data_IF_612308251237
#
_entry.id   IF_612308251237
#
_cell.length_a   1.000
_cell.length_b   1.000
_cell.length_c   1.000
_cell.angle_alpha   90.00
_cell.angle_beta   90.00
_cell.angle_gamma   90.00
#
_symmetry.space_group_name_H-M   'P 1'
#
loop_
_entity.id
_entity.type
_entity.pdbx_description
1 polymer ?
#
# COMPACT_ATOMS: atom_id res chain seq x y z
N UNK A 1 -39.70 9.07 12.57
CA UNK A 1 -39.22 9.64 11.80
C UNK A 1 -37.81 9.44 11.54
N UNK A 2 -37.15 9.02 10.33
CA UNK A 2 -35.89 8.44 10.24
C UNK A 2 -35.21 9.67 9.65
N UNK A 3 -33.74 9.68 10.21
CA UNK A 3 -32.84 10.66 9.63
C UNK A 3 -31.66 9.95 8.26
N UNK A 4 -32.27 10.00 7.17
CA UNK A 4 -31.46 9.06 5.91
C UNK A 4 -30.52 9.86 6.08
N UNK A 5 -29.11 9.40 6.25
CA UNK A 5 -27.67 9.97 6.31
C UNK A 5 -27.58 9.84 4.25
N UNK A 6 -27.88 10.61 3.62
CA UNK A 6 -27.60 10.75 2.26
C UNK A 6 -26.29 10.35 1.90
N UNK A 7 -25.29 9.41 1.70
CA UNK A 7 -24.16 9.06 1.41
C UNK A 7 -24.38 9.86 -0.04
N UNK A 8 -23.33 11.06 -0.46
CA UNK A 8 -23.22 11.54 -1.58
C UNK A 8 -21.90 10.48 -2.23
N UNK A 9 -22.09 9.80 -2.98
CA UNK A 9 -21.32 8.87 -3.74
C UNK A 9 -20.79 10.21 -4.73
N UNK A 10 -19.61 10.60 -3.77
CA UNK A 10 -19.04 11.09 -5.29
C UNK A 10 -18.81 10.26 -6.48
N UNK A 11 -18.96 10.31 -7.75
CA UNK A 11 -18.69 9.66 -8.72
C UNK A 11 -16.84 9.90 -9.00
N UNK A 12 -16.15 8.83 -9.41
CA UNK A 12 -14.87 9.51 -10.01
C UNK A 12 -14.94 10.63 -11.24
N UNK A 13 -16.16 10.43 -12.17
CA UNK A 13 -15.88 11.25 -13.61
C UNK A 13 -16.44 12.56 -13.21
N UNK A 14 -16.50 13.19 -11.00
CA UNK A 14 -16.48 14.46 -11.46
C UNK A 14 -15.61 15.31 -11.05
N UNK A 15 -14.57 14.68 -11.19
CA UNK A 15 -12.98 14.99 -11.14
C UNK A 15 -12.17 15.06 -12.20
N UNK A 16 -12.60 14.66 -13.10
CA UNK A 16 -11.99 14.88 -14.39
C UNK A 16 -12.44 15.98 -15.32
N UNK A 17 -13.78 16.40 -15.20
CA UNK A 17 -14.70 17.64 -15.33
C UNK A 17 -13.99 18.87 -15.24
N UNK A 18 -13.76 18.94 -13.71
CA UNK A 18 -12.69 20.12 -13.64
C UNK A 18 -11.70 20.30 -13.91
N UNK A 19 -10.84 19.57 -13.65
CA UNK A 19 -9.54 19.83 -14.91
C UNK A 19 -9.11 19.79 -15.74
N UNK A 20 -9.87 19.58 -16.68
CA UNK A 20 -9.75 19.97 -18.10
C UNK A 20 -10.39 21.86 -18.09
N UNK A 21 -11.57 22.44 -17.18
CA UNK A 21 -11.45 23.64 -17.26
C UNK A 21 -10.41 24.78 -16.90
N UNK A 22 -9.47 23.52 -15.32
CA UNK A 22 -8.63 24.68 -15.07
C UNK A 22 -7.30 24.91 -15.86
N UNK A 23 -7.18 23.89 -17.12
CA UNK A 23 -6.26 24.19 -17.91
C UNK A 23 -6.39 25.13 -18.76
N UNK A 24 -8.16 24.70 -19.42
CA UNK A 24 -8.37 26.07 -20.18
C UNK A 24 -8.86 27.50 -20.04
N UNK A 25 -8.52 27.82 -18.89
CA UNK A 25 -8.73 29.27 -18.20
C UNK A 25 -7.47 29.96 -17.42
N UNK A 26 -6.12 29.39 -18.08
CA UNK A 26 -4.80 29.98 -17.64
C UNK A 26 -4.65 30.05 -16.07
N UNK A 27 -5.07 29.43 -15.34
CA UNK A 27 -4.97 29.43 -14.07
C UNK A 27 -3.20 28.31 -13.50
N UNK A 28 -2.42 28.46 -14.49
CA UNK A 28 -1.48 27.40 -14.30
C UNK A 28 -1.05 27.43 -12.47
N UNK A 29 -0.74 29.08 -12.12
CA UNK A 29 0.07 28.85 -10.02
C UNK A 29 -1.10 27.90 -9.60
N UNK A 30 -2.40 27.64 -9.64
CA UNK A 30 -3.19 26.74 -8.93
C UNK A 30 -3.50 25.09 -9.40
N UNK A 31 -2.67 25.08 -10.86
CA UNK A 31 -2.95 23.97 -10.81
C UNK A 31 -1.50 23.64 -10.00
N UNK A 32 -0.58 24.03 -9.98
CA UNK A 32 1.28 23.89 -9.64
C UNK A 32 0.73 23.78 -7.85
N UNK A 33 0.14 24.30 -7.13
CA UNK A 33 -0.02 24.90 -5.99
C UNK A 33 -0.84 23.29 -5.42
N UNK A 34 -1.29 22.73 -5.94
CA UNK A 34 -2.08 20.86 -5.69
C UNK A 34 -1.08 20.22 -5.84
N UNK A 35 -0.23 19.82 -6.86
CA UNK A 35 0.38 19.10 -7.43
C UNK A 35 1.54 18.76 -6.38
N UNK A 36 2.37 19.71 -5.71
CA UNK A 36 2.66 20.19 -4.62
C UNK A 36 2.73 20.13 -2.60
N UNK A 37 1.36 19.24 -3.06
CA UNK A 37 0.34 18.86 -1.01
C UNK A 37 0.52 17.71 -1.59
N UNK A 38 0.71 16.59 -2.47
CA UNK A 38 1.20 14.81 -1.93
C UNK A 38 2.18 15.02 -0.77
N UNK A 39 1.64 14.69 0.24
CA UNK A 39 2.90 14.38 0.97
C UNK A 39 3.89 13.23 1.24
N UNK A 40 4.91 13.54 1.37
CA UNK A 40 5.87 12.42 1.32
C UNK A 40 5.22 10.61 1.24
N UNK A 41 3.91 10.83 2.18
CA UNK A 41 3.46 9.32 2.59
C UNK A 41 2.57 9.09 1.01
N UNK A 42 2.03 10.34 0.04
CA UNK A 42 1.49 9.77 -1.08
C UNK A 42 2.41 9.65 -2.20
N UNK A 43 3.35 9.84 -2.58
CA UNK A 43 4.69 9.74 -3.20
C UNK A 43 5.01 7.99 -2.87
N UNK A 44 5.28 7.77 -1.67
CA UNK A 44 5.50 6.32 -0.97
C UNK A 44 4.42 5.88 -1.71
N UNK A 45 2.94 6.38 -1.28
CA UNK A 45 1.81 5.12 -2.00
C UNK A 45 1.77 5.08 -3.38
N UNK A 46 2.12 6.02 -4.80
CA UNK A 46 2.34 5.73 -5.31
C UNK A 46 3.21 4.78 -5.84
N UNK A 47 4.74 5.20 -5.58
CA UNK A 47 5.35 3.99 -5.73
C UNK A 47 5.32 2.36 -5.61
N UNK A 48 4.42 2.39 -4.37
CA UNK A 48 3.91 1.14 -3.82
C UNK A 48 3.18 0.44 -4.90
N UNK A 49 1.99 0.75 -5.57
CA UNK A 49 0.95 1.17 -6.03
C UNK A 49 1.76 1.26 -7.70
N UNK A 50 2.68 1.15 -8.27
CA UNK A 50 3.40 1.35 -9.32
C UNK A 50 4.19 -0.19 -9.18
N UNK A 51 4.68 -0.64 -7.75
CA UNK A 51 5.60 -1.80 -8.29
C UNK A 51 4.62 -2.61 -7.85
N UNK A 52 3.17 -2.63 -7.16
CA UNK A 52 2.24 -3.99 -7.42
C UNK A 52 1.88 -3.95 -8.62
N UNK A 53 1.94 -2.88 -9.40
CA UNK A 53 1.38 -3.83 -10.87
C UNK A 53 2.68 -3.60 -12.11
N UNK A 54 3.93 -3.09 -11.88
CA UNK A 54 4.80 -3.48 -12.59
C UNK A 54 5.61 -4.53 -12.67
N UNK A 55 5.70 -5.02 -11.08
CA UNK A 55 6.61 -6.25 -10.70
C UNK A 55 5.98 -7.69 -10.26
N UNK A 56 4.71 -7.12 -9.43
CA UNK A 56 3.97 -8.12 -9.27
C UNK A 56 2.97 -8.84 -9.48
N UNK A 57 2.21 -7.91 -10.62
CA UNK A 57 1.44 -8.45 -11.92
C UNK A 57 -0.06 -7.96 -11.17
N UNK A 58 0.11 -6.95 -9.78
CA UNK A 58 -1.37 -7.39 -9.15
C UNK A 58 -2.10 -5.80 -9.36
N UNK A 59 -3.11 -5.88 -9.87
CA UNK A 59 -3.97 -4.38 -9.31
C UNK A 59 -3.83 -4.04 -8.03
N UNK A 60 -3.40 -2.92 -7.61
CA UNK A 60 -3.31 -2.77 -6.18
C UNK A 60 -4.66 -1.44 -5.74
N UNK A 61 -5.31 -1.85 -4.79
CA UNK A 61 -6.78 -1.57 -4.18
C UNK A 61 -6.34 -0.04 -3.32
N UNK A 62 -6.14 0.68 -3.65
CA UNK A 62 -5.29 1.80 -2.97
C UNK A 62 -6.05 2.16 -1.69
N UNK A 63 -7.03 1.91 -1.34
CA UNK A 63 -7.38 2.19 0.08
C UNK A 63 -6.93 1.12 0.84
N UNK A 64 -6.43 -0.24 0.45
CA UNK A 64 -5.75 -1.16 1.16
C UNK A 64 -4.70 -1.05 1.60
N UNK A 65 -3.96 -0.27 0.43
CA UNK A 65 -2.51 -0.18 -0.23
C UNK A 65 -2.25 1.43 1.11
N UNK A 66 -3.49 1.94 1.29
CA UNK A 66 -3.13 3.31 2.05
C UNK A 66 -2.89 3.24 3.38
N UNK A 67 -4.07 2.21 3.82
CA UNK A 67 -4.52 1.88 5.66
C UNK A 67 -3.32 0.80 5.75
N UNK A 68 -2.64 -0.50 5.03
CA UNK A 68 -1.21 -1.02 5.38
C UNK A 68 -0.32 0.06 5.72
N UNK A 69 -0.39 1.18 4.50
CA UNK A 69 0.74 1.92 4.39
C UNK A 69 1.10 2.95 6.00
N UNK A 70 -0.33 2.88 6.43
CA UNK A 70 -0.60 3.90 7.88
C UNK A 70 -0.44 2.40 8.58
N UNK A 71 -0.60 1.82 8.25
CA UNK A 71 -0.16 0.24 9.42
C UNK A 71 1.48 0.21 10.08
N UNK A 72 2.48 0.77 8.93
CA UNK A 72 3.87 0.65 8.78
C UNK A 72 4.62 1.16 9.61
N UNK A 73 3.39 2.83 9.75
CA UNK A 73 4.04 3.93 10.84
C UNK A 73 5.42 4.63 10.32
N UNK A 74 5.99 4.97 11.42
CA UNK A 74 7.32 5.76 10.65
C UNK A 74 8.41 4.95 10.00
N UNK A 75 8.20 4.27 10.03
CA UNK A 75 9.52 3.21 9.58
C UNK A 75 9.40 3.47 7.78
N UNK A 76 8.39 3.27 6.62
CA UNK A 76 8.27 3.92 5.68
C UNK A 76 9.24 4.99 5.19
N UNK A 77 9.44 6.00 6.63
CA UNK A 77 10.33 7.20 5.92
C UNK A 77 11.90 6.99 5.99
N UNK A 78 12.35 5.72 6.76
CA UNK A 78 13.63 5.33 6.78
C UNK A 78 13.80 4.38 5.92
N UNK A 79 14.83 4.11 5.09
CA UNK A 79 15.19 3.52 3.74
C UNK A 79 15.29 2.12 4.13
N UNK A 80 16.15 1.51 5.01
CA UNK A 80 16.61 0.48 6.24
C UNK A 80 15.50 -0.10 6.44
N UNK A 81 14.17 0.58 7.10
CA UNK A 81 13.77 -0.21 7.96
C UNK A 81 12.00 -0.04 6.79
N UNK A 82 11.77 0.60 5.63
CA UNK A 82 11.35 0.62 4.94
C UNK A 82 11.50 -0.28 3.68
N UNK A 83 12.33 -1.26 3.98
CA UNK A 83 12.73 -2.59 3.25
C UNK A 83 12.69 -3.86 3.71
N UNK A 84 12.77 -4.97 3.10
CA UNK A 84 12.45 -6.35 3.84
C UNK A 84 13.45 -7.27 3.12
N UNK A 85 14.54 -7.70 3.73
CA UNK A 85 15.94 -8.52 3.26
C UNK A 85 15.63 -9.59 3.12
N UNK A 86 15.05 -10.06 1.53
CA UNK A 86 14.88 -11.29 1.46
C UNK A 86 15.69 -12.37 1.20
N UNK A 87 16.90 -12.15 1.62
CA UNK A 87 18.40 -12.70 1.72
C UNK A 87 18.55 -13.78 3.16
N UNK A 88 17.83 -12.87 4.19
CA UNK A 88 18.05 -12.54 5.53
C UNK A 88 17.07 -13.62 6.52
N UNK A 89 16.97 -14.84 6.64
CA UNK A 89 16.14 -15.50 7.03
C UNK A 89 15.57 -14.57 8.15
N UNK A 90 16.54 -14.28 9.38
CA UNK A 90 15.86 -13.49 10.53
C UNK A 90 15.07 -12.07 10.09
N UNK A 91 15.22 -11.72 9.35
CA UNK A 91 14.38 -10.66 8.83
C UNK A 91 12.66 -11.06 8.12
N UNK A 92 12.84 -12.43 7.73
CA UNK A 92 11.83 -12.98 7.70
C UNK A 92 10.87 -13.89 8.66
N UNK A 93 11.27 -14.18 9.38
CA UNK A 93 11.17 -14.56 10.75
C UNK A 93 10.50 -13.39 11.81
N UNK A 94 11.48 -12.28 11.53
CA UNK A 94 10.65 -11.10 11.87
C UNK A 94 9.56 -10.79 11.32
N UNK A 95 9.09 -10.51 10.35
CA UNK A 95 7.81 -10.41 9.40
C UNK A 95 6.74 -11.43 9.83
N UNK A 96 6.92 -12.58 10.05
CA UNK A 96 6.53 -14.20 10.43
C UNK A 96 5.62 -13.62 11.94
N UNK A 97 6.76 -13.51 12.93
CA UNK A 97 6.30 -13.57 14.44
C UNK A 97 5.79 -11.89 14.26
N UNK A 98 5.78 -10.80 14.12
CA UNK A 98 5.57 -9.79 14.51
C UNK A 98 4.19 -9.27 13.33
N UNK A 99 4.14 -9.27 12.14
CA UNK A 99 3.12 -9.29 11.50
C UNK A 99 2.15 -10.02 10.96
N UNK A 100 2.57 -11.66 10.65
CA UNK A 100 1.51 -12.36 10.51
C UNK A 100 0.95 -13.30 11.57
N UNK A 101 1.68 -13.25 13.05
CA UNK A 101 1.19 -13.96 13.97
C UNK A 101 0.60 -12.87 15.06
N UNK A 102 1.36 -11.60 15.44
CA UNK A 102 0.78 -10.70 16.21
C UNK A 102 0.04 -9.55 15.89
N UNK A 103 0.27 -9.40 14.64
CA UNK A 103 -0.68 -8.13 13.87
C UNK A 103 -1.79 -8.80 13.24
N UNK A 104 -1.82 -9.85 12.37
CA UNK A 104 -2.82 -10.31 11.55
C UNK A 104 -3.52 -11.74 12.49
N UNK A 105 -2.86 -12.01 13.40
CA UNK A 105 -3.93 -12.97 14.46
C UNK A 105 -3.56 -14.25 13.73
N UNK A 106 -2.46 -14.48 12.98
CA UNK A 106 -2.74 -15.70 12.64
C UNK A 106 -1.91 -17.05 13.56
N UNK A 107 -2.33 -18.00 13.41
CA UNK A 107 -1.79 -19.17 13.94
C UNK A 107 0.18 -19.32 13.54
N UNK A 108 0.63 -19.78 14.31
CA UNK A 108 2.39 -20.00 13.67
C UNK A 108 2.05 -21.05 13.10
N UNK A 109 2.66 -21.57 12.19
CA UNK A 109 3.44 -22.78 11.15
C UNK A 109 3.51 -22.74 10.00
N UNK A 110 3.89 -23.13 9.28
CA UNK A 110 5.07 -23.49 7.95
C UNK A 110 4.32 -22.83 7.23
N UNK A 111 3.19 -22.85 7.03
CA UNK A 111 2.01 -22.01 6.37
C UNK A 111 2.75 -20.69 5.80
N UNK A 112 3.54 -20.16 7.04
CA UNK A 112 3.53 -18.41 7.21
C UNK A 112 5.04 -17.82 6.12
N UNK A 113 5.93 -18.86 6.55
CA UNK A 113 7.15 -18.84 5.73
C UNK A 113 7.03 -18.76 4.71
N UNK A 114 6.26 -20.24 3.67
CA UNK A 114 5.91 -20.31 2.34
C UNK A 114 5.20 -19.22 1.89
N UNK A 115 3.89 -18.71 2.53
CA UNK A 115 3.37 -17.26 2.07
C UNK A 115 4.57 -16.38 1.71
N UNK A 116 5.64 -16.04 2.98
CA UNK A 116 6.39 -14.81 2.90
C UNK A 116 7.04 -15.02 1.79
N UNK A 117 7.68 -16.21 1.51
CA UNK A 117 8.81 -16.81 0.19
C UNK A 117 8.19 -17.01 -1.25
N UNK A 118 6.91 -16.85 -1.12
CA UNK A 118 5.59 -16.98 -2.32
C UNK A 118 5.55 -15.23 -2.71
N UNK A 119 5.29 -14.35 -1.92
CA UNK A 119 5.41 -12.72 -1.65
C UNK A 119 6.95 -12.77 -2.57
N UNK A 120 7.76 -12.73 -1.77
CA UNK A 120 8.94 -12.09 -2.08
C UNK A 120 9.38 -12.70 -3.77
N UNK A 121 9.15 -14.02 -4.03
CA UNK A 121 8.97 -14.75 -5.12
C UNK A 121 7.95 -13.72 -6.21
N UNK A 122 7.15 -13.69 -6.23
CA UNK A 122 6.34 -12.71 -6.71
C UNK A 122 6.44 -11.26 -6.98
N UNK A 123 7.53 -10.74 -5.37
CA UNK A 123 7.92 -9.41 -5.50
C UNK A 123 9.24 -9.63 -7.03
N UNK A 124 9.84 -10.79 -6.73
CA UNK A 124 11.26 -10.91 -7.46
C UNK A 124 12.74 -11.46 -6.96
N UNK A 125 13.08 -12.00 -6.41
CA UNK A 125 14.21 -12.28 -5.78
C UNK A 125 15.57 -10.97 -5.85
N UNK A 126 15.41 -10.72 -7.43
CA UNK A 126 16.33 -9.80 -7.89
C UNK A 126 16.53 -8.45 -7.71
N UNK A 127 15.10 -7.73 -7.39
CA UNK A 127 14.38 -6.72 -6.72
C UNK A 127 15.73 -6.48 -5.31
N UNK A 128 16.01 -5.39 -5.18
CA UNK A 128 17.24 -4.96 -4.00
C UNK A 128 16.04 -3.97 -2.97
N UNK A 129 14.80 -3.87 -3.87
CA UNK A 129 14.02 -2.65 -2.74
C UNK A 129 12.65 -3.28 -2.65
N UNK A 130 12.76 -4.26 -2.18
CA UNK A 130 11.57 -4.81 -1.57
C UNK A 130 10.59 -3.58 -0.48
N UNK A 131 9.89 -3.31 -0.78
CA UNK A 131 9.22 -2.23 0.21
C UNK A 131 8.07 -3.12 0.96
N UNK A 132 8.46 -3.13 2.37
CA UNK A 132 8.07 -3.43 3.43
C UNK A 132 6.14 -3.75 3.65
N UNK A 133 5.62 -2.19 3.01
CA UNK A 133 4.57 -1.47 2.61
C UNK A 133 3.71 -2.72 1.29
N UNK A 134 5.03 -2.74 0.53
CA UNK A 134 3.99 -3.70 -0.55
C UNK A 134 3.82 -5.05 -0.46
N UNK A 135 5.53 -6.23 0.72
CA UNK A 135 5.25 -6.78 0.96
C UNK A 135 4.00 -7.03 2.35
N UNK A 136 3.52 -6.61 3.02
CA UNK A 136 2.74 -6.76 3.75
C UNK A 136 1.41 -6.51 3.04
N UNK A 137 1.37 -6.26 2.26
CA UNK A 137 0.08 -5.22 1.36
C UNK A 137 -0.53 -7.10 0.73
N UNK A 138 0.60 -7.94 -0.04
CA UNK A 138 0.35 -8.91 -0.87
C UNK A 138 -0.01 -10.03 0.65
N UNK A 139 0.79 -10.41 1.59
CA UNK A 139 0.39 -11.27 2.98
C UNK A 139 -1.08 -11.02 3.36
N UNK A 140 -1.66 -9.69 3.38
CA UNK A 140 -3.08 -9.30 3.50
C UNK A 140 -3.81 -10.21 2.85
N UNK A 141 -3.34 -9.63 1.12
CA UNK A 141 -4.23 -10.10 0.08
C UNK A 141 -5.06 -11.62 0.30
N UNK A 142 -3.40 -12.62 0.39
CA UNK A 142 -3.22 -13.82 0.37
C UNK A 142 -3.35 -14.57 1.90
N UNK A 143 -3.73 -14.16 2.88
CA UNK A 143 -4.45 -14.77 3.93
C UNK A 143 -5.66 -14.24 3.90
N UNK A 144 -6.54 -12.90 3.19
CA UNK A 144 -7.77 -12.73 3.08
C UNK A 144 -7.99 -11.63 4.38
N UNK A 145 -6.83 -11.00 5.00
CA UNK A 145 -6.73 -10.41 6.36
C UNK A 145 -7.34 -8.99 6.39
N UNK A 146 -7.76 -8.28 4.85
CA UNK A 146 -8.47 -6.69 4.40
C UNK A 146 -9.42 -6.26 5.44
N UNK A 147 -10.06 -7.34 6.06
CA UNK A 147 -11.01 -6.71 7.41
C UNK A 147 -10.24 -6.54 8.14
N UNK A 148 -9.11 -6.26 8.57
CA UNK A 148 -8.42 -6.32 10.03
C UNK A 148 -7.57 -4.22 9.86
N UNK A 149 -7.89 -4.12 8.69
CA UNK A 149 -7.86 -2.77 8.34
C UNK A 149 -9.37 -2.01 7.99
N UNK A 150 -10.24 -3.18 8.55
CA UNK A 150 -11.16 -2.30 8.15
C UNK A 150 -11.92 -0.80 8.85
#
# INVERSE_FOLDING_TARGET
MPRGNTKVNFSFDQFTIELSLVVELGFGPLVKLWETKMGKRDELIAKYADDLKSKCGMTPDMDLLTKVTIGCGPAIYNADASTVAAGQDSELETVKDNFLVKKLGLADGPQLMEAINAVIDTYGRSERNKYRAVVYYMLVKHFGKESVYG
#
